data_IF_629054552165
#
_entry.id   IF_629054552165
#
_cell.length_a   1.000
_cell.length_b   1.000
_cell.length_c   1.000
_cell.angle_alpha   90.00
_cell.angle_beta   90.00
_cell.angle_gamma   90.00
#
_symmetry.space_group_name_H-M   'P 1'
#
loop_
_entity.id
_entity.type
_entity.pdbx_description
1 polymer ?
#
# COMPACT_ATOMS: atom_id res chain seq x y z
N UNK A 1 -19.95 50.34 -26.81
CA UNK A 1 -21.41 51.19 -25.84
C UNK A 1 -22.15 50.37 -25.46
N UNK A 2 -22.08 50.15 -24.03
CA UNK A 2 -22.20 50.12 -22.62
C UNK A 2 -23.52 51.62 -22.77
N UNK A 3 -25.05 50.65 -23.38
CA UNK A 3 -25.92 51.60 -23.35
C UNK A 3 -26.87 50.69 -22.53
N UNK A 4 -27.17 49.63 -23.08
CA UNK A 4 -28.25 48.80 -22.61
C UNK A 4 -28.32 47.38 -21.57
N UNK A 5 -28.00 48.16 -20.27
CA UNK A 5 -28.00 47.72 -18.63
C UNK A 5 -28.97 48.72 -18.39
N UNK A 6 -30.30 48.69 -18.47
CA UNK A 6 -31.23 49.12 -17.90
C UNK A 6 -32.60 48.91 -18.69
N UNK A 7 -33.45 47.79 -18.58
CA UNK A 7 -34.71 47.11 -18.53
C UNK A 7 -35.31 46.46 -17.53
N UNK A 8 -34.93 46.55 -16.36
CA UNK A 8 -35.52 45.59 -15.23
C UNK A 8 -36.62 45.79 -14.79
N UNK A 9 -37.37 45.02 -14.74
CA UNK A 9 -38.78 45.21 -13.92
C UNK A 9 -39.92 44.94 -15.34
N UNK A 10 -40.54 43.87 -14.97
CA UNK A 10 -41.95 44.09 -14.90
C UNK A 10 -42.99 42.80 -15.55
N UNK A 11 -42.97 41.52 -14.34
CA UNK A 11 -43.25 40.55 -14.57
C UNK A 11 -43.55 40.03 -13.06
N UNK A 12 -44.46 40.87 -12.90
CA UNK A 12 -45.31 40.60 -11.27
C UNK A 12 -47.02 40.26 -11.27
N UNK A 13 -47.54 39.56 -10.67
CA UNK A 13 -49.02 39.75 -10.68
C UNK A 13 -49.43 38.90 -12.01
N UNK A 14 -50.26 37.79 -11.90
CA UNK A 14 -51.83 37.36 -11.39
C UNK A 14 -51.44 35.87 -11.52
N UNK A 15 -51.60 34.80 -10.58
CA UNK A 15 -52.71 34.41 -9.51
C UNK A 15 -53.85 33.66 -10.31
N UNK A 16 -53.65 32.37 -10.32
CA UNK A 16 -55.17 32.21 -9.09
C UNK A 16 -54.97 30.19 -8.79
N UNK A 17 -55.35 29.97 -7.54
CA UNK A 17 -55.46 28.22 -7.39
C UNK A 17 -55.85 27.63 -7.79
N UNK A 18 -55.45 26.25 -7.42
CA UNK A 18 -57.03 24.77 -7.03
C UNK A 18 -56.15 24.01 -6.17
N UNK A 19 -57.27 23.90 -5.65
CA UNK A 19 -56.68 22.65 -4.13
C UNK A 19 -56.63 21.07 -4.80
N UNK A 20 -55.89 20.76 -3.65
CA UNK A 20 -56.67 19.22 -3.90
C UNK A 20 -55.73 18.57 -2.62
N UNK A 21 -56.54 18.29 -1.60
CA UNK A 21 -56.24 17.90 -0.07
C UNK A 21 -55.40 16.19 -0.25
N UNK A 22 -54.34 15.93 0.04
CA UNK A 22 -53.89 14.37 1.07
C UNK A 22 -53.94 14.09 2.00
N UNK A 23 -54.53 13.19 2.39
CA UNK A 23 -54.56 12.97 4.19
C UNK A 23 -53.20 12.63 4.70
N UNK A 24 -53.32 13.17 5.83
CA UNK A 24 -52.41 13.09 7.17
C UNK A 24 -52.79 11.13 7.25
N UNK A 25 -51.58 10.67 6.62
CA UNK A 25 -51.16 9.32 7.79
C UNK A 25 -50.61 9.63 8.64
N UNK A 26 -51.23 9.11 9.93
CA UNK A 26 -50.28 8.91 11.69
C UNK A 26 -48.80 8.24 11.55
N UNK A 27 -47.81 8.31 11.17
CA UNK A 27 -46.68 7.74 11.54
C UNK A 27 -46.23 7.89 13.28
N UNK A 28 -46.17 6.13 13.21
CA UNK A 28 -46.33 6.01 14.67
C UNK A 28 -44.19 6.50 14.53
N UNK A 29 -44.33 6.77 15.84
CA UNK A 29 -42.67 7.09 16.14
C UNK A 29 -42.22 5.82 16.37
N UNK A 30 -41.38 5.29 15.53
CA UNK A 30 -40.43 4.65 15.41
C UNK A 30 -39.26 4.85 16.64
N UNK A 31 -39.48 4.26 17.77
CA UNK A 31 -38.24 4.85 18.74
C UNK A 31 -36.71 4.46 17.81
N UNK A 32 -36.14 5.70 18.08
CA UNK A 32 -34.66 5.87 17.55
C UNK A 32 -34.01 5.20 18.42
N UNK A 33 -33.22 4.41 17.62
CA UNK A 33 -31.78 3.31 17.63
C UNK A 33 -31.14 3.88 18.34
N UNK A 34 -30.96 3.89 20.52
CA UNK A 34 -29.53 4.42 20.60
C UNK A 34 -28.75 4.37 19.40
N UNK A 35 -28.13 5.28 18.95
CA UNK A 35 -26.81 4.89 18.45
C UNK A 35 -25.75 5.14 19.09
N UNK A 36 -25.64 3.70 20.08
CA UNK A 36 -24.84 2.90 21.05
C UNK A 36 -23.17 4.14 20.90
N UNK A 37 -22.79 4.98 21.71
CA UNK A 37 -21.84 5.45 21.10
C UNK A 37 -20.53 4.32 20.87
N UNK A 38 -19.65 4.67 20.38
CA UNK A 38 -18.97 3.52 20.07
C UNK A 38 -17.56 3.76 20.90
N UNK A 39 -17.63 3.55 22.23
CA UNK A 39 -16.49 3.21 22.83
C UNK A 39 -15.50 2.90 22.01
N UNK A 40 -13.92 3.63 22.14
CA UNK A 40 -12.85 3.20 21.11
C UNK A 40 -12.42 1.78 21.48
N UNK A 41 -12.73 0.69 20.89
CA UNK A 41 -12.72 -0.67 21.19
C UNK A 41 -10.71 -0.31 20.92
N UNK A 42 -10.01 -1.15 21.50
CA UNK A 42 -9.05 -1.16 21.35
C UNK A 42 -8.72 -2.51 20.74
N UNK A 43 -8.14 -2.14 19.52
CA UNK A 43 -7.79 -3.74 18.80
C UNK A 43 -7.36 -4.65 19.21
N UNK A 44 -7.74 -5.86 19.24
CA UNK A 44 -7.06 -6.65 19.50
C UNK A 44 -5.94 -7.41 19.38
N UNK A 45 -4.73 -7.57 20.44
CA UNK A 45 -3.44 -8.27 20.88
C UNK A 45 -2.96 -8.29 19.28
N UNK A 46 -3.37 -9.49 19.00
CA UNK A 46 -2.59 -10.09 17.18
C UNK A 46 -2.91 -9.14 16.36
N UNK A 47 -4.01 -8.18 16.45
CA UNK A 47 -4.36 -6.98 15.39
C UNK A 47 -2.96 -5.90 15.09
N UNK A 48 -2.79 -5.31 16.77
CA UNK A 48 -1.91 -4.44 16.97
C UNK A 48 -0.49 -4.99 17.15
N UNK A 49 -0.05 -6.17 17.33
CA UNK A 49 1.50 -6.67 16.80
C UNK A 49 1.46 -6.67 15.38
N UNK A 50 0.59 -7.89 14.63
CA UNK A 50 0.71 -7.74 13.43
C UNK A 50 1.06 -6.23 12.80
N UNK A 51 0.26 -4.95 12.83
CA UNK A 51 0.48 -4.17 12.32
C UNK A 51 2.03 -3.28 12.66
N UNK A 52 2.27 -3.80 14.04
CA UNK A 52 3.71 -2.77 14.21
C UNK A 52 4.72 -3.73 13.17
N UNK A 53 4.49 -5.00 13.07
CA UNK A 53 5.37 -6.18 12.21
C UNK A 53 5.48 -5.08 11.17
N UNK A 54 4.30 -4.90 10.30
CA UNK A 54 4.28 -4.44 8.84
C UNK A 54 4.47 -3.25 9.14
N UNK A 55 4.37 -2.42 10.01
CA UNK A 55 5.23 -1.16 9.97
C UNK A 55 6.66 -1.46 9.93
N UNK A 56 6.98 -2.48 10.52
CA UNK A 56 8.79 -2.04 10.76
C UNK A 56 9.12 -2.88 9.37
N UNK A 57 8.93 -3.80 8.75
CA UNK A 57 8.70 -4.42 7.22
C UNK A 57 8.53 -3.34 6.53
N UNK A 58 8.05 -2.90 6.57
CA UNK A 58 7.71 -1.22 5.18
C UNK A 58 8.84 -0.62 5.17
N UNK A 59 9.39 -0.52 6.63
CA UNK A 59 10.53 0.62 6.88
C UNK A 59 11.84 -0.18 6.31
N UNK A 60 11.94 -1.30 6.51
CA UNK A 60 13.13 -2.25 6.03
C UNK A 60 12.72 -2.84 4.44
N UNK A 61 11.95 -2.58 3.77
CA UNK A 61 11.50 -2.86 2.47
C UNK A 61 12.04 -1.34 2.04
N UNK A 62 11.53 -0.33 2.32
CA UNK A 62 11.48 1.15 1.84
C UNK A 62 13.58 1.46 1.81
N UNK A 63 13.86 1.24 2.89
CA UNK A 63 15.49 1.44 2.90
C UNK A 63 15.94 0.52 1.75
N UNK A 64 15.64 -0.51 2.03
CA UNK A 64 16.26 -1.70 1.13
C UNK A 64 16.27 -1.44 -0.30
N UNK A 65 15.04 -1.12 -0.97
CA UNK A 65 14.60 -0.52 -2.77
C UNK A 65 15.68 0.55 -2.75
N UNK A 66 15.48 1.97 -1.86
CA UNK A 66 16.28 3.24 -2.11
C UNK A 66 17.65 2.76 -2.79
N UNK A 67 18.18 1.66 -1.33
CA UNK A 67 19.80 1.42 -1.91
C UNK A 67 19.86 0.26 -2.81
N UNK A 68 18.97 -0.45 -3.27
CA UNK A 68 18.90 -1.54 -4.46
C UNK A 68 18.44 -0.31 -5.84
N UNK A 69 17.97 0.51 -6.05
CA UNK A 69 17.77 1.66 -6.86
C UNK A 69 19.33 2.16 -7.26
N UNK A 70 19.43 2.74 -6.18
CA UNK A 70 21.09 3.48 -6.23
C UNK A 70 22.49 2.52 -6.93
N UNK A 71 22.04 0.97 -6.54
CA UNK A 71 23.37 0.46 -6.78
C UNK A 71 23.24 -0.43 -7.84
N UNK A 72 21.67 -1.22 -7.73
CA UNK A 72 21.78 -2.09 -8.73
C UNK A 72 22.16 -1.95 -10.73
N UNK A 73 21.80 -0.68 -10.80
CA UNK A 73 22.49 -0.65 -12.40
C UNK A 73 23.95 -0.60 -12.65
N UNK A 74 24.72 -0.10 -11.79
CA UNK A 74 26.58 -0.77 -11.48
C UNK A 74 26.89 -1.64 -11.14
N UNK A 75 26.00 -3.23 -10.74
CA UNK A 75 26.17 -4.18 -10.59
C UNK A 75 26.21 -4.89 -11.92
N UNK A 76 25.36 -4.58 -12.37
CA UNK A 76 25.06 -5.11 -13.54
C UNK A 76 26.08 -4.64 -14.83
N UNK A 77 26.04 -3.28 -14.90
CA UNK A 77 27.18 -2.69 -15.69
C UNK A 77 28.52 -3.29 -15.63
N UNK A 78 29.29 -3.25 -14.08
CA UNK A 78 30.27 -4.12 -14.27
C UNK A 78 30.57 -5.70 -14.46
N UNK A 79 29.20 -6.13 -14.48
CA UNK A 79 29.44 -7.92 -14.91
C UNK A 79 28.92 -7.74 -16.69
N UNK A 80 28.97 -6.29 -16.95
CA UNK A 80 28.48 -6.50 -18.44
C UNK A 80 29.69 -5.83 -19.35
N UNK A 81 30.82 -4.96 -18.93
CA UNK A 81 32.14 -4.55 -18.82
C UNK A 81 33.05 -5.90 -18.84
N UNK A 82 32.58 -6.48 -17.63
CA UNK A 82 33.31 -7.65 -16.71
C UNK A 82 33.61 -8.46 -18.22
N UNK A 83 32.49 -8.98 -18.92
CA UNK A 83 32.57 -9.51 -20.31
C UNK A 83 33.35 -9.31 -21.45
N UNK A 84 33.85 -8.28 -21.72
CA UNK A 84 34.41 -7.36 -22.24
C UNK A 84 36.08 -7.37 -21.95
N UNK A 85 36.60 -7.90 -20.56
CA UNK A 85 37.73 -7.62 -20.16
C UNK A 85 38.06 -6.46 -19.80
N UNK A 86 37.07 -5.77 -19.22
CA UNK A 86 37.14 -3.80 -19.63
C UNK A 86 37.36 -3.55 -17.57
N UNK A 87 37.62 -4.13 -16.99
CA UNK A 87 37.37 -4.31 -15.65
C UNK A 87 38.36 -4.99 -14.84
N UNK A 88 39.30 -4.29 -14.00
CA UNK A 88 40.43 -4.83 -13.00
C UNK A 88 39.72 -5.56 -11.78
N UNK A 89 40.43 -7.01 -11.29
CA UNK A 89 40.03 -7.64 -11.05
C UNK A 89 39.50 -7.82 -9.53
N UNK A 90 39.77 -6.05 -8.58
CA UNK A 90 39.85 -5.40 -7.26
C UNK A 90 37.73 -5.26 -7.90
N UNK A 91 37.71 -5.04 -8.79
CA UNK A 91 36.21 -4.63 -9.05
C UNK A 91 35.29 -5.78 -9.40
N UNK A 92 35.51 -6.70 -9.51
CA UNK A 92 35.12 -7.79 -9.96
C UNK A 92 34.54 -8.35 -8.72
N UNK A 93 35.66 -8.27 -8.11
CA UNK A 93 35.64 -9.15 -6.76
C UNK A 93 34.87 -8.52 -5.78
N UNK A 94 34.79 -7.10 -5.79
CA UNK A 94 34.16 -6.03 -5.04
C UNK A 94 32.85 -6.47 -5.57
N UNK A 95 32.30 -6.74 -6.77
CA UNK A 95 30.92 -6.31 -7.33
C UNK A 95 30.13 -8.13 -7.29
N UNK A 96 31.07 -8.86 -6.86
CA UNK A 96 30.59 -10.53 -6.30
C UNK A 96 29.95 -10.17 -4.95
N UNK A 97 30.88 -9.52 -4.43
CA UNK A 97 30.44 -9.52 -2.59
C UNK A 97 28.99 -8.51 -2.61
N UNK A 98 28.73 -7.39 -3.47
CA UNK A 98 27.78 -6.80 -3.34
C UNK A 98 26.24 -7.81 -3.90
N UNK A 99 26.96 -8.41 -5.20
CA UNK A 99 25.66 -9.44 -5.57
C UNK A 99 25.18 -10.64 -4.54
N UNK A 100 26.26 -10.93 -3.78
CA UNK A 100 25.85 -11.62 -2.82
C UNK A 100 25.33 -11.42 -1.60
N UNK A 101 25.36 -10.16 -1.03
CA UNK A 101 24.88 -9.14 -0.52
C UNK A 101 23.45 -8.91 -0.50
N UNK A 102 22.98 -8.32 -1.57
CA UNK A 102 21.61 -8.01 -1.96
C UNK A 102 21.01 -9.18 -2.22
N UNK A 103 21.61 -10.26 -2.84
CA UNK A 103 20.71 -11.92 -2.73
C UNK A 103 20.56 -12.36 -1.72
N UNK A 104 21.14 -12.37 -0.51
CA UNK A 104 21.22 -12.62 0.60
C UNK A 104 20.00 -11.82 1.59
N UNK A 105 20.13 -10.34 1.07
CA UNK A 105 19.26 -9.77 1.35
C UNK A 105 17.86 -9.40 1.32
N UNK A 106 17.39 -10.03 0.16
CA UNK A 106 16.26 -10.44 -0.62
C UNK A 106 15.51 -12.15 0.11
N UNK A 107 16.52 -13.04 0.01
CA UNK A 107 16.29 -14.35 0.62
C UNK A 107 15.90 -13.85 2.40
N UNK A 108 16.11 -13.53 2.64
CA UNK A 108 16.10 -12.29 4.21
C UNK A 108 14.72 -11.88 4.15
N UNK A 109 14.39 -10.85 3.32
CA UNK A 109 13.13 -10.33 2.84
C UNK A 109 12.05 -11.42 2.83
N UNK A 110 12.35 -12.21 1.61
CA UNK A 110 11.32 -13.29 1.01
C UNK A 110 11.18 -14.26 2.55
N UNK A 111 11.96 -14.65 3.41
CA UNK A 111 11.95 -14.88 4.82
C UNK A 111 10.06 -14.48 5.64
N UNK A 112 10.79 -13.17 5.42
CA UNK A 112 10.03 -12.21 6.37
C UNK A 112 8.62 -11.84 5.75
N UNK A 113 8.45 -11.94 4.47
CA UNK A 113 6.98 -11.79 3.69
C UNK A 113 6.16 -13.34 3.36
N UNK A 114 7.06 -14.21 3.69
CA UNK A 114 6.19 -15.85 3.58
C UNK A 114 5.69 -15.68 5.41
N UNK A 115 6.47 -15.73 6.39
CA UNK A 115 6.00 -15.64 7.77
C UNK A 115 4.79 -14.98 8.06
N UNK A 116 4.93 -13.34 7.29
CA UNK A 116 3.75 -12.69 7.47
C UNK A 116 2.84 -12.67 6.99
N UNK A 117 2.78 -13.22 5.97
CA UNK A 117 1.29 -13.52 4.71
C UNK A 117 0.85 -15.25 5.75
N UNK A 118 1.68 -15.85 6.13
CA UNK A 118 1.38 -16.65 6.65
C UNK A 118 0.73 -16.78 8.47
N UNK A 119 0.41 -15.35 8.72
CA UNK A 119 0.63 -15.18 10.06
C UNK A 119 -0.82 -14.45 9.81
N UNK A 120 -0.97 -13.69 8.51
CA UNK A 120 -2.56 -13.51 8.32
C UNK A 120 -3.40 -14.43 8.09
N UNK A 121 -2.90 -15.39 6.88
CA UNK A 121 -3.76 -16.79 6.48
C UNK A 121 -4.17 -16.68 7.88
N UNK A 122 -3.45 -17.32 8.83
CA UNK A 122 -3.77 -18.97 9.96
C UNK A 122 -4.64 -17.86 11.43
N UNK A 123 -4.03 -16.67 11.50
CA UNK A 123 -4.68 -15.75 12.60
C UNK A 123 -6.26 -15.45 11.98
N UNK A 124 -7.18 -15.99 12.70
CA UNK A 124 -8.79 -15.37 12.75
C UNK A 124 -8.66 -13.43 12.58
N UNK A 125 -8.48 -12.93 13.29
CA UNK A 125 -8.10 -11.96 13.36
C UNK A 125 -8.00 -11.15 11.98
N UNK A 126 -6.58 -12.06 12.05
CA UNK A 126 -6.19 -10.92 10.60
C UNK A 126 -7.14 -11.53 9.20
N UNK A 127 -7.77 -12.57 9.21
CA UNK A 127 -7.91 -13.18 8.12
C UNK A 127 -8.78 -12.05 6.69
N UNK A 128 -9.49 -11.11 7.66
CA UNK A 128 -10.25 -9.71 7.28
C UNK A 128 -8.87 -8.91 6.38
N UNK A 129 -7.64 -8.82 6.66
CA UNK A 129 -6.98 -8.23 6.05
C UNK A 129 -6.13 -8.66 5.47
N UNK A 130 -6.07 -10.09 4.59
CA UNK A 130 -5.34 -11.08 3.92
C UNK A 130 -5.40 -9.96 2.39
N UNK A 131 -6.87 -9.91 2.24
CA UNK A 131 -6.71 -9.09 0.68
C UNK A 131 -5.48 -8.65 0.69
N UNK A 132 -4.91 -7.47 1.56
CA UNK A 132 -4.27 -6.20 1.22
C UNK A 132 -3.38 -7.18 0.94
N UNK A 133 -2.58 -7.82 1.35
CA UNK A 133 -0.98 -8.34 1.87
C UNK A 133 -0.89 -9.81 0.73
N UNK A 134 -1.69 -10.65 0.60
CA UNK A 134 -1.51 -11.53 -0.40
C UNK A 134 -0.70 -11.65 -1.32
N UNK A 135 -0.27 -12.68 -1.41
CA UNK A 135 1.32 -12.54 -2.72
C UNK A 135 2.22 -11.85 -2.47
N UNK A 136 2.32 -11.65 -1.28
CA UNK A 136 3.56 -10.72 -0.73
C UNK A 136 4.69 -11.57 -1.11
N UNK A 137 4.46 -13.05 -0.56
CA UNK A 137 5.68 -14.00 -0.91
C UNK A 137 5.82 -14.29 -2.40
N UNK A 138 4.84 -14.44 -3.30
CA UNK A 138 5.49 -14.53 -4.42
C UNK A 138 5.95 -13.55 -4.99
N UNK A 139 5.84 -11.97 -4.96
CA UNK A 139 6.46 -11.07 -4.84
C UNK A 139 7.84 -10.86 -4.70
N UNK A 140 7.96 -11.21 -3.62
CA UNK A 140 9.31 -11.76 -3.08
C UNK A 140 10.19 -12.63 -3.70
N UNK A 141 9.84 -13.51 -4.20
CA UNK A 141 10.20 -15.16 -4.83
C UNK A 141 10.69 -14.56 -6.19
N UNK A 142 10.20 -13.46 -6.66
CA UNK A 142 10.16 -13.06 -8.23
C UNK A 142 11.44 -11.87 -7.90
N UNK A 143 11.56 -11.07 -7.17
CA UNK A 143 12.73 -10.19 -6.63
C UNK A 143 13.93 -11.53 -6.42
N UNK A 144 13.80 -12.44 -5.81
CA UNK A 144 15.25 -13.41 -5.14
C UNK A 144 15.37 -14.04 -6.85
N UNK A 145 14.36 -14.16 -7.62
CA UNK A 145 15.06 -15.47 -8.96
C UNK A 145 15.44 -13.91 -10.33
N UNK A 146 14.67 -13.03 -9.76
CA UNK A 146 15.58 -11.41 -10.56
C UNK A 146 16.44 -11.27 -10.23
N UNK A 147 17.26 -11.34 -8.82
CA UNK A 147 18.53 -11.16 -8.51
C UNK A 147 19.92 -12.36 -8.47
N UNK A 148 18.71 -13.73 -8.29
CA UNK A 148 19.76 -14.50 -8.46
C UNK A 148 20.11 -15.04 -9.86
N UNK A 149 19.58 -14.24 -11.15
CA UNK A 149 19.83 -14.37 -12.69
C UNK A 149 20.41 -13.40 -13.06
N UNK A 150 21.26 -12.69 -12.15
CA UNK A 150 21.69 -11.70 -12.16
C UNK A 150 21.28 -9.95 -12.78
N UNK A 151 19.62 -9.89 -12.52
CA UNK A 151 19.09 -8.97 -13.19
C UNK A 151 18.55 -8.61 -11.35
N UNK A 152 19.29 -7.20 -10.89
CA UNK A 152 19.19 -6.44 -9.73
C UNK A 152 18.49 -5.51 -10.43
N UNK A 153 18.44 -5.00 -11.55
CA UNK A 153 17.54 -3.78 -11.49
C UNK A 153 16.01 -4.11 -11.73
N UNK A 154 15.93 -5.34 -12.51
CA UNK A 154 14.40 -5.81 -12.44
C UNK A 154 14.29 -6.70 -11.42
N UNK A 155 14.72 -6.53 -10.20
CA UNK A 155 14.56 -7.03 -8.74
C UNK A 155 13.40 -5.97 -8.18
N UNK A 156 14.14 -4.39 -8.52
CA UNK A 156 13.13 -3.72 -8.18
C UNK A 156 11.46 -3.46 -7.44
N UNK A 157 11.13 -3.93 -9.27
CA UNK A 157 9.57 -3.76 -9.72
C UNK A 157 8.83 -4.56 -8.58
N UNK A 158 9.75 -5.83 -8.64
CA UNK A 158 8.70 -6.62 -7.29
C UNK A 158 8.65 -6.03 -6.02
N UNK A 159 9.95 -5.27 -5.52
CA UNK A 159 10.09 -4.75 -3.90
C UNK A 159 9.51 -3.80 -4.15
N UNK A 160 9.12 -3.01 -5.08
CA UNK A 160 8.08 -1.72 -4.76
C UNK A 160 6.59 -2.43 -4.68
N UNK A 161 6.03 -3.37 -5.32
CA UNK A 161 5.13 -4.01 -4.89
C UNK A 161 4.62 -4.30 -3.61
N UNK A 162 5.78 -4.99 -3.09
CA UNK A 162 6.03 -5.49 -2.08
C UNK A 162 5.66 -3.86 -0.76
N UNK A 163 6.53 -2.54 -0.84
CA UNK A 163 6.02 -1.91 -0.62
C UNK A 163 4.49 -1.47 -0.31
N UNK A 164 4.18 -1.34 -2.02
CA UNK A 164 2.97 -0.90 -1.82
C UNK A 164 1.68 -1.71 -1.09
N UNK A 165 2.28 -3.07 -0.97
CA UNK A 165 0.94 -3.97 -0.33
C UNK A 165 0.94 -3.93 1.12
N UNK A 166 2.25 -3.54 1.63
CA UNK A 166 2.36 -3.23 3.41
C UNK A 166 1.90 -1.65 3.41
N UNK A 167 1.77 -0.77 2.92
CA UNK A 167 1.73 0.64 2.37
C UNK A 167 -0.44 0.06 2.89
N UNK A 168 -0.67 -0.25 2.05
CA UNK A 168 -1.88 -0.52 1.80
C UNK A 168 -2.37 -1.04 2.91
N UNK A 169 -2.03 -2.37 3.26
CA UNK A 169 -2.15 -3.01 4.61
C UNK A 169 -2.07 -2.18 5.78
N UNK A 170 -1.08 -1.26 5.97
CA UNK A 170 -1.37 -0.79 7.41
C UNK A 170 -2.36 0.33 7.22
N UNK A 171 -2.79 0.88 5.52
CA UNK A 171 -4.20 1.86 5.75
C UNK A 171 -5.55 1.16 6.22
N UNK A 172 -5.31 -0.60 5.69
CA UNK A 172 -6.20 -0.89 6.00
C UNK A 172 -6.59 -1.22 7.70
N UNK A 173 -5.80 -1.60 8.38
CA UNK A 173 -5.63 -1.40 9.81
C UNK A 173 -5.57 -0.63 10.54
N UNK A 174 -6.59 -1.00 12.05
CA UNK A 174 -6.83 0.33 12.64
C UNK A 174 -5.49 0.90 12.94
N UNK A 175 -5.56 2.12 13.18
CA UNK A 175 -4.26 3.07 13.55
C UNK A 175 -4.73 2.56 15.35
N UNK A 176 -3.36 2.84 16.08
CA UNK A 176 -3.63 3.05 17.29
C UNK A 176 -3.09 4.14 17.83
N UNK A 177 -3.17 4.79 18.24
CA UNK A 177 -2.16 6.07 18.88
C UNK A 177 -1.48 5.15 20.21
N UNK A 178 -0.16 5.10 20.33
CA UNK A 178 0.72 4.08 20.58
C UNK A 178 1.37 4.77 22.44
#
# INVERSE_FOLDING_TARGET
MKIIRMLLLAIAAISLFSIAAGAQTKKKPVKAKSTASKTPTIPPLDVRAARAKVDELLGLVTRFATNLEAGAKSIEDIDNEAKLNRVRKQSLDQNAKDKNTVINAIRNLREGMVKLETEFRTKPALKKYLPTIQGISDLAGQAETSAVGGKFVAANAPIQSIQQKLTNTLAAMPNVPI
#
